data_IF_882245298775
#
_entry.id   IF_882245298775
#
_cell.length_a   1.000
_cell.length_b   1.000
_cell.length_c   1.000
_cell.angle_alpha   90.00
_cell.angle_beta   90.00
_cell.angle_gamma   90.00
#
_symmetry.space_group_name_H-M   'P 1'
#
loop_
_entity.id
_entity.type
_entity.pdbx_description
1 polymer ?
#
# COMPACT_ATOMS: atom_id res chain seq x y z
N UNK A 1 11.24 3.13 -7.69
CA UNK A 1 10.05 4.02 -7.64
C UNK A 1 9.92 4.85 -6.35
N UNK A 2 9.35 5.96 -6.39
CA UNK A 2 8.93 6.62 -5.35
C UNK A 2 8.58 5.83 -3.68
N UNK A 3 9.52 6.13 -2.87
CA UNK A 3 8.87 5.43 -1.30
C UNK A 3 7.94 5.84 -1.10
N UNK A 4 6.81 4.91 -0.53
CA UNK A 4 5.50 5.22 -0.14
C UNK A 4 4.67 5.82 -1.04
N UNK A 5 4.89 5.96 -1.78
CA UNK A 5 3.69 6.57 -2.65
C UNK A 5 2.93 5.34 -3.25
N UNK A 6 3.77 4.49 -3.26
CA UNK A 6 3.52 2.79 -3.87
C UNK A 6 2.07 2.39 -2.98
N UNK A 7 2.25 2.74 -1.91
CA UNK A 7 1.55 2.11 -0.50
C UNK A 7 0.08 2.92 -0.46
N UNK A 8 0.26 4.40 -0.59
CA UNK A 8 -0.86 5.27 -0.37
C UNK A 8 -1.57 5.00 -2.23
N UNK A 9 -0.71 4.69 -3.20
CA UNK A 9 -1.69 4.26 -4.40
C UNK A 9 -2.65 2.78 -3.98
N UNK A 10 -1.77 1.80 -3.87
CA UNK A 10 -2.56 0.88 -2.99
C UNK A 10 -4.17 1.01 -2.44
N UNK A 11 -4.13 1.75 -1.29
CA UNK A 11 -5.66 1.80 -0.91
C UNK A 11 -6.33 2.94 -1.33
N UNK A 12 -5.97 4.28 -2.63
CA UNK A 12 -6.53 4.97 -3.30
C UNK A 12 -7.09 3.77 -4.23
N UNK A 13 -6.67 3.06 -4.94
CA UNK A 13 -7.15 1.67 -5.78
C UNK A 13 -7.92 0.49 -5.11
N UNK A 14 -7.89 0.64 -4.15
CA UNK A 14 -9.66 0.01 -3.29
C UNK A 14 -10.67 1.23 -3.16
N UNK A 15 -10.40 2.37 -3.20
CA UNK A 15 -11.27 3.24 -3.18
C UNK A 15 -12.44 3.36 -4.68
N UNK A 16 -11.53 2.90 -5.46
CA UNK A 16 -11.65 3.20 -6.97
C UNK A 16 -12.58 2.03 -7.58
N UNK A 17 -11.70 0.51 -6.76
CA UNK A 17 -12.44 -0.55 -6.80
C UNK A 17 -14.03 -0.11 -6.55
N UNK A 18 -14.11 0.04 -5.24
CA UNK A 18 -15.65 0.22 -5.04
C UNK A 18 -16.43 1.19 -5.62
N UNK A 19 -15.40 2.21 -6.31
CA UNK A 19 -16.13 3.04 -7.08
C UNK A 19 -16.69 2.71 -7.65
N UNK A 20 -16.03 2.07 -9.25
CA UNK A 20 -16.16 1.22 -10.61
C UNK A 20 -17.48 0.43 -10.26
N UNK A 21 -17.03 -0.40 -8.91
CA UNK A 21 -18.32 -1.57 -8.97
C UNK A 21 -19.81 -1.27 -8.94
N UNK A 22 -19.65 -0.26 -7.65
CA UNK A 22 -20.74 0.78 -7.36
C UNK A 22 -21.77 1.73 -8.77
N UNK A 23 -21.00 1.56 -9.98
CA UNK A 23 -21.51 1.83 -11.30
C UNK A 23 -21.94 1.25 -11.89
N UNK A 24 -23.17 1.65 -12.75
CA UNK A 24 -23.98 1.19 -13.52
C UNK A 24 -23.11 -0.21 -14.48
N UNK A 25 -21.66 0.92 -15.37
CA UNK A 25 -21.17 0.39 -16.28
C UNK A 25 -20.27 -0.48 -15.35
N UNK A 26 -20.26 -0.50 -14.49
CA UNK A 26 -18.87 -1.25 -13.28
C UNK A 26 -19.43 -2.97 -12.90
N UNK A 27 -20.84 -3.14 -13.47
CA UNK A 27 -21.00 -4.60 -12.80
C UNK A 27 -20.48 -5.36 -13.56
N UNK A 28 -19.81 -6.39 -13.25
CA UNK A 28 -18.84 -7.43 -13.10
C UNK A 28 -19.27 -8.52 -12.37
N UNK A 29 -18.75 -9.98 -12.99
CA UNK A 29 -19.27 -11.08 -12.32
C UNK A 29 -18.12 -11.52 -11.61
N UNK A 30 -16.63 -11.09 -11.92
CA UNK A 30 -15.33 -10.98 -11.13
C UNK A 30 -15.69 -10.45 -10.02
N UNK A 31 -14.95 -11.30 -8.43
CA UNK A 31 -15.00 -10.96 -7.48
C UNK A 31 -14.13 -10.01 -7.28
N UNK A 32 -14.61 -9.25 -5.86
CA UNK A 32 -13.90 -8.01 -5.61
C UNK A 32 -12.14 -8.95 -5.04
N UNK A 33 -11.54 -7.88 -6.03
CA UNK A 33 -9.82 -7.69 -5.07
C UNK A 33 -9.55 -7.15 -4.33
N UNK A 34 -8.97 -8.22 -3.35
CA UNK A 34 -7.79 -7.31 -2.38
C UNK A 34 -6.50 -6.71 -2.55
N UNK A 35 -6.74 -5.15 -1.93
CA UNK A 35 -5.48 -4.56 -2.72
C UNK A 35 -4.25 -4.46 -1.20
N UNK A 36 -3.34 -5.26 -2.16
CA UNK A 36 -2.14 -5.69 -0.72
C UNK A 36 -0.98 -4.32 -1.59
N UNK A 37 -0.19 -4.26 -0.38
CA UNK A 37 1.16 -3.04 -0.27
C UNK A 37 1.90 -4.10 1.00
N UNK A 38 3.22 -4.24 0.34
CA UNK A 38 4.24 -4.38 0.63
C UNK A 38 5.21 -3.22 1.13
N UNK A 39 5.03 -2.93 2.36
CA UNK A 39 5.91 -1.62 2.79
C UNK A 39 7.09 -2.27 3.34
N UNK A 40 8.27 -1.21 3.58
CA UNK A 40 9.27 -1.59 4.15
C UNK A 40 8.96 -0.61 5.91
N UNK A 41 9.71 -0.95 6.49
CA UNK A 41 9.07 -0.50 8.06
C UNK A 41 9.97 1.17 8.23
N UNK A 42 11.03 1.22 7.73
CA UNK A 42 11.47 2.53 7.22
C UNK A 42 11.00 3.56 6.16
N UNK A 43 10.01 2.95 5.07
CA UNK A 43 8.83 3.92 4.40
C UNK A 43 7.83 4.34 5.20
N UNK A 44 7.67 4.40 6.03
CA UNK A 44 6.66 4.84 7.31
C UNK A 44 7.77 6.00 7.83
N UNK A 45 8.14 6.33 7.48
CA UNK A 45 8.86 7.81 7.62
C UNK A 45 8.49 8.60 6.44
N UNK A 46 8.16 8.50 5.37
CA UNK A 46 6.86 9.03 4.46
C UNK A 46 5.85 9.76 4.82
N UNK A 47 6.00 11.13 4.62
CA UNK A 47 4.33 11.65 5.18
C UNK A 47 3.46 11.61 4.29
N UNK A 48 3.71 11.34 2.44
CA UNK A 48 2.80 10.55 2.11
C UNK A 48 1.74 9.65 2.62
N UNK A 49 2.13 8.38 3.29
CA UNK A 49 1.61 7.30 3.98
C UNK A 49 0.43 7.75 4.85
N UNK A 50 0.97 8.55 5.98
CA UNK A 50 0.23 9.09 6.90
C UNK A 50 -0.97 9.84 6.32
N UNK A 51 -0.96 10.82 5.38
CA UNK A 51 -1.69 11.95 4.51
C UNK A 51 -2.74 10.60 3.79
N UNK A 52 -2.05 9.98 3.62
CA UNK A 52 -2.99 8.42 2.45
C UNK A 52 -4.02 7.90 3.71
N UNK A 53 -2.89 7.32 4.93
CA UNK A 53 -4.13 6.82 6.03
C UNK A 53 -4.82 7.19 6.40
N UNK A 54 -5.06 8.76 6.54
CA UNK A 54 -6.02 9.64 7.56
C UNK A 54 -7.34 10.05 6.23
N UNK A 55 -7.19 10.13 5.28
CA UNK A 55 -8.05 10.42 3.85
C UNK A 55 -8.81 9.13 4.05
N UNK A 56 -8.30 7.86 4.01
CA UNK A 56 -8.60 6.45 3.46
C UNK A 56 -9.75 6.40 4.78
N UNK A 57 -9.19 6.83 6.78
CA UNK A 57 -10.43 6.49 7.24
C UNK A 57 -11.50 7.75 6.64
N UNK A 58 -11.14 8.70 6.36
CA UNK A 58 -12.55 9.39 6.23
C UNK A 58 -13.50 8.62 5.18
N UNK A 59 -12.96 8.05 4.33
CA UNK A 59 -13.52 7.58 3.14
C UNK A 59 -13.86 6.16 3.59
N UNK A 60 -13.58 5.45 4.57
CA UNK A 60 -13.95 4.23 5.08
C UNK A 60 -13.19 2.80 4.29
N UNK A 61 -12.18 2.98 3.83
CA UNK A 61 -11.58 2.24 3.37
C UNK A 61 -11.48 1.17 3.73
N UNK A 62 -11.66 0.26 2.90
CA UNK A 62 -11.70 -1.72 3.04
C UNK A 62 -10.82 -2.15 2.26
N UNK A 63 -11.10 -3.82 2.26
CA UNK A 63 -10.32 -4.42 1.08
C UNK A 63 -9.03 -4.31 1.13
N UNK A 64 -8.27 -3.48 1.60
CA UNK A 64 -6.75 -3.58 1.77
C UNK A 64 -6.01 -3.99 3.00
N UNK A 65 -4.93 -4.78 2.58
CA UNK A 65 -3.86 -5.03 3.34
C UNK A 65 -2.56 -4.70 3.15
N UNK A 66 -2.15 -3.71 4.38
CA UNK A 66 -0.72 -3.04 4.09
C UNK A 66 0.42 -4.47 5.06
N UNK A 67 1.47 -5.09 4.37
CA UNK A 67 2.03 -5.81 4.98
C UNK A 67 3.10 -5.27 5.16
N UNK A 68 3.34 -4.73 6.75
CA UNK A 68 4.96 -4.10 6.90
C UNK A 68 5.79 -5.18 7.27
N UNK A 69 7.24 -5.48 6.07
CA UNK A 69 8.82 -5.82 6.41
C UNK A 69 9.06 -5.58 7.55
N UNK A 70 8.98 -5.98 8.50
CA UNK A 70 9.56 -5.27 9.65
C UNK A 70 10.71 -5.79 10.17
N UNK A 71 11.72 -5.40 9.49
CA UNK A 71 13.54 -6.38 9.53
C UNK A 71 14.45 -5.09 10.44
N UNK A 72 13.79 -3.80 10.94
CA UNK A 72 13.94 -3.53 11.59
C UNK A 72 15.30 -2.49 11.73
N UNK A 73 15.72 -2.51 10.07
CA UNK A 73 16.60 -1.71 9.31
C UNK A 73 16.57 -0.94 8.89
N UNK A 74 17.10 0.29 8.84
CA UNK A 74 16.80 1.48 7.78
C UNK A 74 17.93 1.27 6.49
N UNK A 75 17.90 2.71 5.83
CA UNK A 75 19.40 2.26 4.85
C UNK A 75 20.80 2.12 5.27
N UNK A 76 20.92 2.97 6.48
CA UNK A 76 21.75 3.42 7.23
C UNK A 76 22.00 2.91 8.53
N UNK A 77 21.04 2.93 8.92
CA UNK A 77 21.18 2.15 10.81
C UNK A 77 20.01 1.11 11.26
N UNK A 78 20.39 0.31 12.13
CA UNK A 78 18.88 -0.31 12.97
C UNK A 78 18.20 0.85 13.50
N UNK A 79 16.87 0.41 13.59
CA UNK A 79 15.77 1.41 13.48
C UNK A 79 15.67 0.84 15.15
N UNK A 80 14.85 2.39 15.75
CA UNK A 80 15.39 2.67 17.38
C UNK A 80 14.33 1.18 18.00
N UNK A 81 14.38 0.97 18.81
CA UNK A 81 13.74 -0.04 19.79
C UNK A 81 12.39 0.55 19.64
N UNK A 82 11.31 -0.66 19.78
CA UNK A 82 9.86 -0.77 19.86
C UNK A 82 8.95 0.40 19.36
N UNK A 83 9.69 0.27 17.98
CA UNK A 83 8.48 1.67 17.04
C UNK A 83 7.83 0.72 16.71
N UNK A 84 7.64 -0.53 16.63
CA UNK A 84 6.11 -1.78 16.05
C UNK A 84 5.29 -1.37 17.27
N UNK A 85 5.38 -1.19 18.81
CA UNK A 85 4.05 -0.22 18.97
C UNK A 85 3.39 0.67 18.67
N UNK A 86 4.50 2.02 18.08
CA UNK A 86 3.66 2.90 17.67
C UNK A 86 3.02 2.71 16.21
N UNK A 87 3.29 2.29 15.48
CA UNK A 87 2.94 1.02 14.61
C UNK A 87 1.46 0.76 14.79
N UNK A 88 1.35 -0.35 15.47
CA UNK A 88 0.19 -0.80 16.05
C UNK A 88 -0.96 0.04 16.01
N UNK A 89 -0.23 1.31 16.95
CA UNK A 89 -1.09 2.16 18.06
C UNK A 89 -1.82 3.11 16.41
N UNK A 90 -0.79 3.27 15.55
CA UNK A 90 -1.29 3.77 14.94
C UNK A 90 -2.38 3.89 13.75
N UNK A 91 -2.47 2.37 13.46
CA UNK A 91 -3.10 1.85 12.51
C UNK A 91 -4.27 1.74 13.21
N UNK A 92 -4.68 1.02 14.84
CA UNK A 92 -5.62 0.53 15.45
C UNK A 92 -6.60 2.31 15.53
N UNK A 93 -6.05 3.22 16.12
CA UNK A 93 -6.48 4.39 15.79
C UNK A 93 -6.84 4.89 14.78
N UNK A 94 -6.76 4.52 13.37
CA UNK A 94 -7.31 4.96 11.92
C UNK A 94 -8.74 3.76 11.89
N UNK A 95 -8.76 3.06 12.67
CA UNK A 95 -9.48 1.87 12.52
C UNK A 95 -9.33 0.47 12.03
N UNK A 96 -8.15 0.18 11.55
CA UNK A 96 -7.12 -0.77 10.75
C UNK A 96 -7.10 -2.20 12.24
N UNK A 97 -7.70 -3.10 11.44
CA UNK A 97 -7.02 -4.41 12.46
C UNK A 97 -5.42 -4.45 12.16
N UNK A 98 -4.94 -5.14 13.37
CA UNK A 98 -3.48 -4.85 13.34
C UNK A 98 -3.11 -6.38 13.85
N UNK A 99 -2.29 -7.23 13.08
CA UNK A 99 -1.54 -8.29 13.29
C UNK A 99 -0.21 -8.23 13.54
N UNK A 100 0.44 -8.29 14.11
CA UNK A 100 1.95 -9.04 14.80
C UNK A 100 2.31 -10.43 14.29
N UNK A 101 2.97 -10.41 13.53
CA UNK A 101 3.64 -11.89 12.90
C UNK A 101 5.07 -12.06 13.32
N UNK A 102 5.31 -12.30 14.59
CA UNK A 102 6.51 -12.20 14.96
C UNK A 102 7.37 -13.70 14.94
N UNK A 103 7.08 -14.46 15.44
CA UNK A 103 7.75 -15.75 15.55
C UNK A 103 7.10 -16.74 15.03
N UNK A 104 8.23 -17.75 14.29
CA UNK A 104 7.65 -18.36 13.37
C UNK A 104 7.34 -19.60 14.09
N UNK A 105 7.38 -20.98 13.01
CA UNK A 105 6.40 -22.05 14.00
C UNK A 105 7.60 -22.70 14.90
N UNK A 106 9.35 -23.00 14.53
CA UNK A 106 10.13 -23.24 15.33
C UNK A 106 10.32 -22.48 16.85
N UNK A 107 10.13 -21.14 16.72
CA UNK A 107 10.14 -20.46 18.05
C UNK A 107 8.56 -21.31 18.88
N UNK A 108 7.42 -21.10 18.10
CA UNK A 108 6.35 -21.22 18.75
C UNK A 108 6.72 -22.28 19.35
N UNK A 109 7.38 -23.43 18.78
CA UNK A 109 7.37 -24.80 19.55
C UNK A 109 8.42 -24.82 20.16
N UNK A 110 9.75 -23.77 20.38
CA UNK A 110 10.74 -23.66 21.41
C UNK A 110 10.03 -23.29 22.61
N UNK A 111 8.88 -22.15 22.73
CA UNK A 111 8.44 -21.46 23.52
C UNK A 111 7.24 -22.37 24.46
N UNK A 112 7.10 -23.76 24.06
CA UNK A 112 6.09 -24.45 24.75
C UNK A 112 6.88 -25.70 25.25
N UNK A 113 8.39 -25.61 24.96
CA UNK A 113 9.20 -26.66 26.14
C UNK A 113 9.54 -25.68 27.22
N UNK A 114 10.38 -26.27 28.23
CA UNK A 114 10.79 -25.94 29.63
C UNK A 114 11.79 -24.94 29.53
N UNK A 115 11.70 -23.95 30.05
CA UNK A 115 12.65 -22.70 29.44
C UNK A 115 12.35 -21.64 28.63
N UNK A 116 11.18 -22.49 27.67
CA UNK A 116 11.19 -21.79 26.41
C UNK A 116 10.24 -20.19 26.63
N UNK A 117 9.33 -19.94 27.65
CA UNK A 117 9.16 -18.62 28.18
C UNK A 117 9.61 -17.82 28.75
N UNK A 118 10.66 -18.14 29.30
CA UNK A 118 11.96 -17.33 29.25
C UNK A 118 12.97 -16.72 28.20
N UNK A 119 12.65 -17.94 27.24
CA UNK A 119 13.04 -17.49 26.04
C UNK A 119 12.75 -16.55 25.35
N UNK A 120 11.66 -16.74 25.57
CA UNK A 120 10.69 -15.74 24.46
C UNK A 120 10.95 -13.98 25.26
N UNK A 121 10.51 -14.02 26.72
CA UNK A 121 10.99 -12.84 27.13
C UNK A 121 12.30 -12.00 27.15
N UNK A 122 13.25 -13.11 26.60
CA UNK A 122 14.49 -12.50 26.76
C UNK A 122 14.79 -12.14 25.02
N UNK A 123 14.43 -12.65 23.88
CA UNK A 123 14.04 -12.07 22.74
C UNK A 123 13.21 -11.30 22.72
N UNK A 124 12.24 -10.81 23.55
CA UNK A 124 11.19 -9.45 23.33
C UNK A 124 12.25 -8.49 24.21
N UNK A 125 12.70 -8.69 24.82
CA UNK A 125 14.03 -7.96 25.38
C UNK A 125 15.17 -7.67 24.62
N UNK A 126 15.30 -8.39 23.61
CA UNK A 126 16.75 -8.52 23.09
C UNK A 126 16.81 -7.07 22.08
N UNK A 127 17.59 -6.22 22.35
CA UNK A 127 17.68 -4.70 21.37
C UNK A 127 18.27 -5.46 20.22
N UNK A 128 17.27 -4.44 18.92
CA UNK A 128 17.73 -4.57 17.56
C UNK A 128 18.80 -4.43 17.43
N UNK A 129 19.71 -3.95 17.83
CA UNK A 129 21.30 -4.26 17.09
C UNK A 129 21.62 -5.44 17.37
N UNK A 130 21.35 -5.92 18.70
CA UNK A 130 22.38 -7.08 19.27
C UNK A 130 21.92 -8.12 18.50
N UNK A 131 20.65 -8.24 18.42
CA UNK A 131 19.84 -9.28 17.60
C UNK A 131 20.13 -9.40 16.24
N UNK A 132 20.68 -8.31 15.52
CA UNK A 132 20.99 -7.84 13.97
C UNK A 132 22.44 -8.73 14.21
N UNK A 133 23.49 -8.68 15.22
CA UNK A 133 24.69 -8.69 15.05
C UNK A 133 24.31 -10.31 15.65
N UNK A 134 23.60 -11.18 16.53
CA UNK A 134 23.77 -12.27 16.63
C UNK A 134 23.07 -13.26 15.09
N UNK A 135 22.04 -12.77 15.10
CA UNK A 135 21.86 -13.26 13.53
C UNK A 135 22.91 -13.40 12.32
N UNK A 136 23.69 -12.26 12.24
CA UNK A 136 24.99 -12.22 11.63
C UNK A 136 26.36 -13.37 11.69
N UNK A 137 26.73 -13.40 13.14
CA UNK A 137 27.41 -14.34 13.94
C UNK A 137 27.00 -15.76 13.90
N UNK A 138 26.18 -16.19 14.01
CA UNK A 138 25.90 -17.42 13.94
C UNK A 138 25.85 -18.24 14.98
N UNK A 139 25.05 -19.73 15.46
CA UNK A 139 25.02 -20.43 16.40
C UNK A 139 25.25 -20.57 17.27
N UNK A 140 26.74 -20.18 17.18
CA UNK A 140 27.83 -19.66 18.08
C UNK A 140 27.55 -18.92 19.08
N UNK A 141 27.50 -17.77 18.38
CA UNK A 141 27.49 -16.51 19.27
C UNK A 141 25.97 -16.35 19.78
N UNK A 142 24.40 -16.74 19.35
CA UNK A 142 23.38 -17.15 20.08
C UNK A 142 23.70 -18.10 21.40
N UNK A 143 24.36 -18.79 21.50
CA UNK A 143 24.86 -20.13 22.29
C UNK A 143 25.30 -19.32 23.59
N UNK A 144 26.89 -18.75 23.12
CA UNK A 144 27.46 -17.97 24.36
C UNK A 144 26.55 -16.92 24.23
N UNK A 145 25.88 -15.91 23.98
CA UNK A 145 25.16 -14.96 24.51
C UNK A 145 24.04 -15.21 25.26
N UNK A 146 23.09 -16.82 25.41
CA UNK A 146 22.22 -17.13 25.96
C UNK A 146 23.47 -17.44 27.03
N UNK A 147 24.16 -18.37 27.07
CA UNK A 147 24.93 -18.72 28.39
C UNK A 147 25.10 -17.63 29.09
N UNK A 148 25.96 -16.35 28.51
CA UNK A 148 25.87 -15.51 29.78
C UNK A 148 25.20 -15.04 30.23
N UNK A 149 23.90 -14.63 29.68
CA UNK A 149 22.46 -14.18 30.38
C UNK A 149 22.13 -14.87 31.46
N UNK A 150 21.95 -16.05 31.38
CA UNK A 150 21.22 -17.27 32.28
C UNK A 150 22.27 -17.64 32.92
N UNK A 151 21.83 -18.59 34.24
CA UNK A 151 23.03 -18.82 35.09
C UNK A 151 22.57 -20.38 34.98
N UNK A 152 24.22 -21.33 34.98
CA UNK A 152 24.33 -22.35 34.52
C UNK A 152 22.95 -23.79 34.98
N UNK A 153 22.23 -23.83 36.12
CA UNK A 153 21.16 -24.68 36.56
C UNK A 153 19.44 -23.90 35.50
N UNK A 154 19.76 -22.64 34.62
CA UNK A 154 18.11 -22.44 34.00
C UNK A 154 17.83 -23.43 33.22
N UNK A 155 16.64 -23.35 33.27
CA UNK A 155 16.01 -24.18 31.82
C UNK A 155 16.83 -23.60 30.68
N UNK A 156 16.38 -22.25 30.47
CA UNK A 156 17.26 -22.00 28.96
C UNK A 156 18.20 -22.66 28.53
N UNK A 157 19.09 -22.85 29.37
CA UNK A 157 20.36 -23.66 29.32
C UNK A 157 20.31 -24.62 28.87
N UNK A 158 19.47 -25.68 29.59
CA UNK A 158 18.99 -27.03 29.30
C UNK A 158 18.29 -27.05 27.80
N UNK A 159 17.50 -26.19 27.17
CA UNK A 159 16.82 -26.21 26.01
C UNK A 159 17.50 -25.63 24.88
N UNK A 160 18.56 -24.78 25.28
CA UNK A 160 19.59 -24.53 24.29
C UNK A 160 20.38 -25.41 23.77
N UNK A 161 20.99 -26.46 25.19
CA UNK A 161 22.15 -27.42 25.08
C UNK A 161 21.38 -28.16 24.01
N UNK A 162 19.81 -28.77 24.17
CA UNK A 162 19.54 -29.65 23.33
C UNK A 162 19.68 -29.61 21.83
N UNK A 163 20.21 -28.21 21.12
CA UNK A 163 20.24 -27.63 19.94
C UNK A 163 21.68 -28.04 19.66
N UNK A 164 21.71 -28.23 18.28
CA UNK A 164 23.11 -27.64 17.75
C UNK A 164 23.61 -26.58 17.59
N UNK A 165 24.26 -25.88 17.20
CA UNK A 165 24.93 -24.70 16.60
C UNK A 165 23.76 -23.75 15.26
N UNK A 166 23.86 -24.80 14.52
CA UNK A 166 22.87 -25.08 13.42
C UNK A 166 21.58 -24.62 13.32
N UNK A 167 20.92 -25.84 14.20
CA UNK A 167 19.60 -25.89 14.86
C UNK A 167 19.07 -24.73 15.49
N UNK A 168 20.13 -24.25 16.55
CA UNK A 168 19.69 -22.79 17.70
C UNK A 168 19.57 -21.74 16.69
N UNK A 169 20.37 -21.22 15.52
CA UNK A 169 20.36 -20.62 14.18
C UNK A 169 19.46 -20.50 13.84
N UNK A 170 18.76 -21.39 12.93
CA UNK A 170 17.66 -21.94 12.70
C UNK A 170 16.52 -21.46 13.44
N UNK A 171 16.02 -21.85 14.55
CA UNK A 171 15.10 -21.36 15.52
C UNK A 171 15.10 -19.74 15.89
N UNK A 172 16.42 -19.60 16.06
CA UNK A 172 16.29 -18.42 16.82
C UNK A 172 16.03 -16.73 15.83
N UNK A 173 16.46 -17.41 13.79
CA UNK A 173 16.13 -16.65 13.02
C UNK A 173 14.55 -17.15 12.45
N UNK A 174 14.07 -17.98 13.00
CA UNK A 174 12.58 -18.61 12.64
C UNK A 174 11.78 -17.22 12.77
N UNK A 175 11.65 -16.17 12.22
CA UNK A 175 10.55 -15.01 12.09
C UNK A 175 9.65 -15.29 11.39
N UNK A 176 7.96 -14.87 11.96
CA UNK A 176 6.94 -15.37 11.12
C UNK A 176 7.23 -14.65 9.95
N UNK A 177 7.67 -13.97 9.28
CA UNK A 177 7.69 -12.97 7.77
C UNK A 177 8.49 -13.89 7.33
N UNK A 178 9.30 -14.96 7.60
CA UNK A 178 10.09 -16.05 6.83
C UNK A 178 9.10 -17.06 7.06
N UNK A 179 8.25 -17.79 7.83
CA UNK A 179 7.50 -19.00 8.00
C UNK A 179 6.63 -18.78 7.10
N UNK A 180 6.58 -19.35 5.73
CA UNK A 180 5.57 -19.52 4.66
C UNK A 180 4.12 -20.22 5.12
N UNK A 181 4.55 -21.43 6.31
CA UNK A 181 3.46 -21.86 6.93
C UNK A 181 2.32 -20.85 7.62
N UNK A 182 3.09 -20.13 8.84
CA UNK A 182 2.59 -19.41 9.49
C UNK A 182 1.97 -17.61 8.95
N UNK A 183 2.30 -17.26 7.46
CA UNK A 183 1.78 -16.31 6.32
C UNK A 183 1.12 -16.91 5.74
N UNK A 184 0.73 -18.11 5.44
CA UNK A 184 -0.39 -19.10 4.94
C UNK A 184 -1.87 -19.23 5.57
N UNK A 185 -1.22 -19.58 7.31
CA UNK A 185 -2.73 -20.06 7.79
C UNK A 185 -2.87 -18.50 7.98
N UNK A 186 -2.29 -17.22 8.46
CA UNK A 186 -2.85 -16.17 8.31
C UNK A 186 -3.45 -15.35 7.64
N UNK A 187 -2.97 -15.78 6.03
CA UNK A 187 -4.07 -14.91 5.24
C UNK A 187 -5.45 -15.73 4.77
N UNK A 188 -5.25 -17.05 4.86
CA UNK A 188 -6.58 -17.65 5.27
C UNK A 188 -7.77 -17.68 6.02
N UNK A 189 -6.90 -16.66 7.27
CA UNK A 189 -7.70 -16.36 8.67
C UNK A 189 -8.65 -15.15 7.99
N UNK A 190 -7.85 -14.41 7.25
CA UNK A 190 -8.52 -13.16 6.77
C UNK A 190 -9.52 -13.21 6.07
N UNK A 191 -10.91 -13.30 5.89
CA UNK A 191 -11.77 -13.18 5.10
C UNK A 191 -12.67 -12.28 5.04
N UNK A 192 -12.59 -11.46 5.64
CA UNK A 192 -13.64 -10.05 5.69
C UNK A 192 -13.23 -8.86 4.96
N UNK A 193 -13.15 -8.19 5.02
CA UNK A 193 -13.34 -6.87 3.93
C UNK A 193 -12.34 -5.12 5.02
N UNK A 194 -12.14 -6.54 6.34
CA UNK A 194 -11.85 -5.11 7.48
C UNK A 194 -10.09 -4.64 7.02
N UNK A 195 -9.61 -3.24 6.63
CA UNK A 195 -8.27 -3.11 6.36
C UNK A 195 -7.51 -3.56 7.34
N UNK A 196 -6.70 -4.26 7.46
CA UNK A 196 -5.28 -4.86 7.99
C UNK A 196 -3.96 -4.46 7.60
N UNK A 197 -3.55 -4.33 8.81
CA UNK A 197 -1.87 -4.12 8.80
C UNK A 197 -1.37 -5.35 9.27
N UNK A 198 -0.86 -6.05 8.84
CA UNK A 198 0.29 -6.97 9.13
C UNK A 198 1.25 -6.72 9.35
N UNK A 199 1.96 -6.86 11.20
CA UNK A 199 3.30 -6.12 10.80
C UNK A 199 4.31 -7.65 10.92
N UNK A 200 4.78 -8.18 9.56
CA UNK A 200 5.74 -8.95 9.54
C UNK A 200 6.99 -9.03 10.33
N UNK A 201 7.32 -9.72 11.42
CA UNK A 201 8.99 -9.54 11.80
C UNK A 201 9.84 -10.33 10.64
N UNK A 202 10.92 -9.59 10.34
CA UNK A 202 11.90 -10.12 9.37
C UNK A 202 13.49 -9.92 9.60
N UNK A 203 14.20 -10.67 8.51
CA UNK A 203 15.37 -10.19 9.01
C UNK A 203 15.91 -9.68 7.40
N UNK A 204 16.65 -8.47 7.58
CA UNK A 204 16.97 -8.08 6.35
C UNK A 204 18.19 -8.73 5.67
N UNK A 205 18.15 -9.28 4.46
CA UNK A 205 19.17 -10.19 3.49
C UNK A 205 18.92 -11.17 4.47
N UNK A 206 17.77 -11.73 4.43
CA UNK A 206 17.27 -13.34 4.96
C UNK A 206 18.02 -14.28 4.21
N UNK A 207 18.26 -15.23 4.48
CA UNK A 207 18.90 -16.21 2.66
C UNK A 207 20.64 -16.24 3.08
N UNK A 208 21.07 -15.01 2.53
CA UNK A 208 22.25 -14.25 2.26
C UNK A 208 23.34 -14.47 3.62
N UNK A 209 24.92 -14.60 3.23
CA UNK A 209 25.95 -14.64 3.76
C UNK A 209 26.34 -13.58 4.77
N UNK A 210 25.86 -12.32 4.35
CA UNK A 210 25.34 -11.36 5.60
C UNK A 210 24.18 -10.84 6.00
N UNK A 211 23.08 -11.87 6.19
CA UNK A 211 21.90 -11.38 6.83
C UNK A 211 22.42 -10.71 7.74
N UNK A 212 21.20 -9.79 8.42
CA UNK A 212 21.44 -9.29 10.06
C UNK A 212 22.52 -8.26 10.19
N UNK A 213 23.76 -8.23 9.36
CA UNK A 213 24.89 -6.98 9.36
C UNK A 213 24.28 -5.55 8.37
N UNK A 214 24.83 -5.20 9.37
CA UNK A 214 24.66 -3.24 9.44
C UNK A 214 24.58 -2.59 8.24
N UNK A 215 25.63 -3.23 7.51
CA UNK A 215 25.53 -2.76 6.11
C UNK A 215 25.14 -3.63 4.57
N UNK A 216 24.15 -4.64 4.60
CA UNK A 216 23.97 -5.62 4.22
C UNK A 216 22.81 -4.75 3.49
N UNK A 217 22.58 -3.43 3.00
CA UNK A 217 21.62 -2.65 2.56
C UNK A 217 22.25 -2.36 1.22
N UNK A 218 23.82 -1.96 1.10
CA UNK A 218 24.42 -1.99 -0.56
C UNK A 218 25.74 -2.34 -0.33
N UNK A 219 25.44 -3.70 0.42
CA UNK A 219 27.10 -4.92 1.01
C UNK A 219 26.59 -5.48 -0.58
N UNK A 220 27.77 -5.91 -1.29
CA UNK A 220 28.06 -6.78 -2.50
C UNK A 220 28.70 -8.25 -1.77
N UNK A 221 28.47 -9.05 -2.22
CA UNK A 221 28.95 -10.30 -1.91
C UNK A 221 30.47 -10.42 -3.02
N UNK A 222 31.68 -11.05 -2.33
CA UNK A 222 32.70 -11.13 -2.77
C UNK A 222 32.61 -12.42 -3.69
N UNK A 223 33.48 -12.77 -4.30
CA UNK A 223 33.83 -14.04 -5.12
C UNK A 223 33.66 -15.24 -4.30
N UNK A 224 33.95 -15.35 -3.17
CA UNK A 224 34.36 -16.65 -2.19
C UNK A 224 32.72 -16.32 -1.62
N UNK A 225 32.05 -15.21 -1.29
CA UNK A 225 30.92 -15.55 -0.94
C UNK A 225 29.50 -15.86 -2.11
N UNK A 226 30.51 -15.50 -2.97
CA UNK A 226 29.30 -15.69 -4.44
C UNK A 226 29.24 -17.17 -4.23
N UNK A 227 30.87 -18.00 -4.01
CA UNK A 227 30.74 -19.45 -4.27
C UNK A 227 30.44 -20.34 -3.26
N UNK A 228 30.05 -19.46 -2.10
CA UNK A 228 29.53 -20.23 -1.02
C UNK A 228 28.22 -19.90 -0.66
N UNK A 229 27.81 -19.44 -1.47
CA UNK A 229 26.31 -18.83 -1.54
C UNK A 229 25.98 -19.68 -2.97
N UNK A 230 26.13 -20.06 -3.82
CA UNK A 230 26.13 -20.99 -4.71
C UNK A 230 25.89 -22.50 -4.54
N UNK A 231 27.18 -22.99 -3.95
CA UNK A 231 26.94 -24.16 -2.94
C UNK A 231 25.95 -24.13 -2.51
N UNK A 232 25.78 -23.70 -1.75
CA UNK A 232 24.54 -23.78 -0.26
C UNK A 232 23.47 -23.75 -1.01
N UNK A 233 22.72 -22.92 -2.12
CA UNK A 233 21.73 -23.13 -2.76
C UNK A 233 22.26 -24.74 -4.04
N UNK A 234 23.07 -25.21 -3.86
CA UNK A 234 23.33 -26.49 -4.74
C UNK A 234 22.80 -26.07 -6.51
N UNK A 235 23.39 -24.82 -6.49
CA UNK A 235 23.77 -24.78 -7.83
C UNK A 235 24.50 -24.78 -8.55
N UNK A 236 24.55 -25.73 -9.50
CA UNK A 236 25.85 -26.36 -10.49
C UNK A 236 26.64 -25.33 -11.47
N UNK A 237 28.21 -25.59 -11.33
CA UNK A 237 28.74 -24.41 -11.76
C UNK A 237 28.81 -24.23 -13.41
N UNK A 238 28.05 -22.81 -13.98
CA UNK A 238 27.62 -22.60 -15.06
C UNK A 238 25.96 -23.14 -15.22
N UNK A 239 25.59 -22.89 -14.34
CA UNK A 239 24.05 -23.15 -14.33
C UNK A 239 23.71 -22.13 -13.98
N UNK A 240 23.87 -20.53 -13.08
CA UNK A 240 23.35 -20.08 -11.94
C UNK A 240 22.46 -19.23 -12.60
N UNK A 241 22.28 -19.27 -14.02
CA UNK A 241 20.71 -18.32 -14.79
C UNK A 241 19.66 -19.40 -15.28
N UNK A 242 20.25 -21.12 -14.96
CA UNK A 242 19.25 -21.44 -15.32
C UNK A 242 17.88 -21.90 -14.48
N UNK A 243 16.52 -21.34 -14.99
CA UNK A 243 15.33 -21.47 -13.92
C UNK A 243 15.14 -22.67 -13.09
N UNK A 244 15.13 -22.69 -11.94
CA UNK A 244 14.70 -23.69 -10.98
C UNK A 244 15.99 -24.45 -10.77
N UNK A 245 17.35 -24.31 -10.98
CA UNK A 245 18.63 -25.05 -10.93
C UNK A 245 18.84 -25.02 -9.19
N UNK A 246 18.92 -25.77 -8.65
CA UNK A 246 19.23 -26.27 -7.26
C UNK A 246 17.66 -25.99 -6.29
N UNK A 247 16.50 -26.16 -7.05
CA UNK A 247 15.06 -27.11 -6.27
C UNK A 247 15.16 -27.99 -6.30
N UNK A 248 14.97 -29.21 -5.08
CA UNK A 248 14.65 -30.45 -5.30
C UNK A 248 13.24 -30.82 -5.54
N UNK A 249 12.70 -30.32 -6.73
CA UNK A 249 11.14 -30.89 -7.09
C UNK A 249 11.85 -31.16 -9.19
N UNK A 250 10.62 -31.59 -9.81
CA UNK A 250 11.22 -31.64 -11.15
C UNK A 250 10.83 -30.02 -11.75
N UNK A 251 11.76 -29.93 -12.37
CA UNK A 251 11.53 -28.22 -13.13
C UNK A 251 9.63 -28.61 -14.21
N UNK A 252 9.63 -30.03 -14.45
CA UNK A 252 8.02 -29.57 -15.25
C UNK A 252 6.96 -29.18 -14.05
N UNK A 253 6.74 -29.94 -12.93
CA UNK A 253 6.49 -29.70 -11.76
C UNK A 253 6.08 -28.38 -11.32
N UNK A 254 7.48 -27.42 -11.53
CA UNK A 254 7.42 -26.06 -11.33
C UNK A 254 6.53 -25.39 -12.34
N UNK A 255 6.97 -25.62 -13.59
CA UNK A 255 6.69 -24.64 -14.74
C UNK A 255 5.39 -25.47 -14.77
N UNK A 256 4.73 -26.50 -14.99
CA UNK A 256 2.79 -27.09 -14.90
C UNK A 256 2.24 -26.28 -13.49
N UNK A 257 2.89 -25.77 -12.33
CA UNK A 257 2.39 -25.28 -11.53
C UNK A 257 2.06 -23.34 -11.62
N UNK A 258 3.34 -23.15 -12.74
CA UNK A 258 3.25 -21.16 -12.45
C UNK A 258 2.67 -21.28 -13.63
N UNK A 259 2.35 -21.36 -14.81
CA UNK A 259 1.34 -21.62 -15.35
C UNK A 259 -0.10 -21.35 -15.34
N UNK A 260 -0.18 -22.36 -14.33
CA UNK A 260 -1.83 -22.86 -13.68
C UNK A 260 -1.96 -21.66 -12.98
N UNK A 261 -1.38 -20.63 -12.25
CA UNK A 261 -1.13 -19.74 -11.10
C UNK A 261 -2.00 -18.66 -12.12
N UNK A 262 -3.59 -18.01 -11.13
CA UNK A 262 -4.31 -17.81 -12.16
C UNK A 262 -3.75 -16.35 -12.60
N UNK A 263 -3.02 -15.10 -11.90
CA UNK A 263 -2.11 -14.15 -12.79
C UNK A 263 -1.54 -14.58 -14.00
N UNK A 264 -1.07 -15.70 -14.42
CA UNK A 264 -0.33 -15.83 -15.43
C UNK A 264 -1.41 -16.92 -16.42
N UNK A 265 -2.36 -17.39 -16.10
CA UNK A 265 -3.56 -17.26 -16.89
C UNK A 265 -4.68 -15.95 -17.71
N UNK A 266 -4.20 -15.19 -17.34
CA UNK A 266 -4.44 -13.89 -17.64
C UNK A 266 -3.74 -13.13 -18.81
N UNK A 267 -4.51 -13.17 -20.25
CA UNK A 267 -4.08 -12.93 -21.26
C UNK A 267 -3.51 -11.19 -21.14
N UNK A 268 -3.61 -10.38 -22.05
CA UNK A 268 -3.23 -9.01 -22.13
C UNK A 268 -3.98 -8.49 -20.58
N UNK A 269 -2.88 -7.88 -20.12
CA UNK A 269 -3.13 -7.00 -18.55
C UNK A 269 -3.78 -5.52 -19.49
N UNK A 270 -3.69 -5.03 -20.68
CA UNK A 270 -4.44 -4.45 -20.83
C UNK A 270 -6.25 -4.95 -21.58
N UNK A 271 -6.68 -4.23 -20.88
CA UNK A 271 -8.44 -4.58 -20.92
C UNK A 271 -8.41 -3.08 -22.10
N UNK A 272 -9.36 -4.18 -23.00
CA UNK A 272 -10.40 -3.23 -24.25
C UNK A 272 -11.76 -2.73 -23.09
N UNK A 273 -11.79 -1.74 -23.31
CA UNK A 273 -13.22 -1.15 -23.24
C UNK A 273 -13.63 -0.24 -24.26
N UNK A 274 -15.06 -0.11 -24.35
CA UNK A 274 -16.10 0.43 -24.81
C UNK A 274 -15.24 1.96 -25.33
N UNK A 275 -15.17 2.10 -26.64
CA UNK A 275 -15.50 2.94 -27.12
C UNK A 275 -16.18 4.43 -26.80
N UNK A 276 -16.10 5.42 -26.25
CA UNK A 276 -17.14 6.51 -25.87
C UNK A 276 -17.21 7.36 -26.76
N UNK A 277 -18.17 7.95 -27.74
CA UNK A 277 -19.01 8.78 -28.21
C UNK A 277 -18.33 9.90 -27.32
N UNK A 278 -18.06 11.39 -27.69
CA UNK A 278 -17.03 12.55 -27.08
C UNK A 278 -18.65 13.12 -27.43
N UNK A 279 -19.77 13.48 -26.59
CA UNK A 279 -20.96 14.37 -26.85
C UNK A 279 -20.14 15.85 -27.68
N UNK A 280 -21.28 16.46 -28.06
CA UNK A 280 -20.99 18.28 -28.07
C UNK A 280 -20.77 18.71 -26.78
N UNK A 281 -19.67 19.31 -27.01
CA UNK A 281 -18.97 19.76 -25.71
C UNK A 281 -19.82 21.53 -25.10
N UNK A 282 -20.71 21.49 -24.73
CA UNK A 282 -21.71 23.16 -25.03
C UNK A 282 -20.48 24.50 -24.12
N UNK A 283 -21.08 25.12 -25.45
CA UNK A 283 -20.03 26.80 -25.40
C UNK A 283 -20.79 27.26 -24.20
N UNK A 284 -20.53 27.68 -22.92
CA UNK A 284 -20.85 28.50 -22.00
C UNK A 284 -21.94 29.66 -22.57
N UNK A 285 -22.55 29.77 -22.45
CA UNK A 285 -23.46 31.47 -22.49
C UNK A 285 -23.73 31.77 -21.53
N UNK A 286 -23.44 33.47 -21.69
CA UNK A 286 -23.15 34.27 -20.25
C UNK A 286 -23.01 35.32 -20.46
N UNK A 287 -22.05 36.40 -20.39
CA UNK A 287 -22.05 37.57 -19.58
C UNK A 287 -20.34 37.48 -20.75
N UNK A 288 -20.56 38.49 -21.55
CA UNK A 288 -19.24 39.40 -22.52
C UNK A 288 -17.77 38.61 -22.49
N UNK A 289 -17.51 38.11 -21.22
CA UNK A 289 -16.17 37.99 -20.45
C UNK A 289 -16.29 37.55 -19.42
N UNK A 290 -16.11 36.02 -19.37
CA UNK A 290 -15.82 34.68 -18.71
C UNK A 290 -14.29 34.69 -17.96
N UNK A 291 -14.12 34.40 -16.80
CA UNK A 291 -12.79 33.50 -16.95
C UNK A 291 -12.45 32.34 -17.22
N UNK A 292 -11.58 31.51 -17.38
CA UNK A 292 -11.30 30.27 -17.79
C UNK A 292 -11.87 29.16 -17.43
N UNK A 293 -11.59 29.54 -15.43
CA UNK A 293 -11.99 29.01 -14.61
C UNK A 293 -13.61 28.58 -14.52
N UNK A 294 -14.29 29.78 -14.53
CA UNK A 294 -15.88 30.03 -14.58
C UNK A 294 -16.44 29.07 -15.76
N UNK A 295 -15.30 29.02 -16.90
CA UNK A 295 -15.94 28.79 -18.18
C UNK A 295 -15.88 27.24 -18.37
N UNK A 296 -14.82 26.76 -17.33
CA UNK A 296 -14.49 25.34 -17.00
C UNK A 296 -15.56 24.37 -16.38
N UNK A 297 -15.83 24.96 -15.63
CA UNK A 297 -17.04 24.66 -14.25
C UNK A 297 -18.33 24.76 -15.09
N UNK A 298 -18.65 25.85 -15.41
CA UNK A 298 -19.63 25.82 -16.49
C UNK A 298 -19.72 24.69 -17.76
N UNK A 299 -18.71 24.57 -17.96
CA UNK A 299 -18.94 23.24 -19.24
C UNK A 299 -18.93 21.89 -18.34
N UNK A 300 -18.68 21.36 -17.38
CA UNK A 300 -18.76 20.33 -16.80
C UNK A 300 -20.42 20.14 -16.08
N UNK A 301 -20.80 21.51 -15.95
CA UNK A 301 -22.10 21.82 -15.08
C UNK A 301 -23.08 21.73 -15.90
N UNK A 302 -22.85 21.82 -17.17
CA UNK A 302 -23.61 21.18 -18.70
C UNK A 302 -23.64 20.61 -19.21
N UNK A 303 -22.47 19.47 -18.75
CA UNK A 303 -22.14 18.51 -19.27
C UNK A 303 -23.27 17.14 -18.69
N UNK A 304 -23.05 17.76 -17.20
CA UNK A 304 -23.85 16.66 -16.14
C UNK A 304 -25.02 16.43 -16.46
N UNK A 305 -26.02 17.36 -17.32
CA UNK A 305 -27.28 17.55 -18.04
C UNK A 305 -27.22 16.42 -18.83
N UNK A 306 -26.64 15.84 -19.99
CA UNK A 306 -25.97 15.24 -20.76
C UNK A 306 -26.47 13.64 -20.24
N UNK A 307 -27.36 12.99 -21.16
CA UNK A 307 -27.05 11.51 -21.15
C UNK A 307 -26.19 10.81 -21.00
N UNK A 308 -25.35 10.91 -22.13
CA UNK A 308 -24.14 10.99 -23.02
C UNK A 308 -23.24 9.66 -21.84
N UNK A 309 -22.71 8.38 -21.98
CA UNK A 309 -22.26 7.48 -21.75
C UNK A 309 -20.64 8.26 -21.12
N UNK A 310 -19.80 8.80 -21.84
CA UNK A 310 -18.82 9.52 -21.25
C UNK A 310 -18.97 10.48 -19.90
N UNK A 311 -20.27 10.79 -20.24
CA UNK A 311 -20.23 11.85 -18.48
C UNK A 311 -20.31 10.91 -17.24
N UNK A 312 -21.08 9.74 -17.80
CA UNK A 312 -20.96 8.72 -16.35
C UNK A 312 -19.50 8.14 -15.76
N UNK A 313 -18.47 8.33 -16.90
CA UNK A 313 -17.27 8.41 -16.54
C UNK A 313 -15.90 8.96 -16.26
N UNK A 314 -16.66 10.54 -16.45
CA UNK A 314 -16.50 11.48 -15.67
C UNK A 314 -16.20 11.47 -14.02
N UNK A 315 -15.06 11.68 -13.42
CA UNK A 315 -15.43 11.59 -11.51
C UNK A 315 -14.55 13.11 -11.44
N UNK A 316 -14.87 13.74 -10.53
CA UNK A 316 -13.86 14.81 -10.23
C UNK A 316 -13.34 14.51 -8.85
N UNK A 317 -12.20 14.90 -8.46
CA UNK A 317 -11.82 15.34 -7.05
C UNK A 317 -11.13 16.82 -6.83
N UNK A 318 -11.07 17.36 -5.86
CA UNK A 318 -10.28 18.34 -5.32
C UNK A 318 -9.57 18.53 -4.17
N UNK A 319 -9.04 19.09 -3.14
CA UNK A 319 -8.21 19.45 -2.39
C UNK A 319 -8.93 19.96 -1.29
N UNK A 320 -10.53 19.82 -1.07
CA UNK A 320 -10.73 21.14 -0.25
C UNK A 320 -11.27 22.44 -0.90
N UNK A 321 -10.84 22.79 -2.54
CA UNK A 321 -11.09 23.70 -3.01
C UNK A 321 -12.00 23.51 -4.20
N UNK A 322 -13.15 23.10 -3.98
CA UNK A 322 -14.47 22.63 -4.91
C UNK A 322 -14.76 23.85 -5.22
N UNK A 323 -15.69 24.58 -4.65
CA UNK A 323 -16.54 25.73 -4.32
C UNK A 323 -15.64 26.76 -5.35
N UNK A 324 -14.37 27.03 -4.75
CA UNK A 324 -13.44 28.26 -5.30
C UNK A 324 -13.13 27.60 -6.19
N UNK A 325 -12.87 26.39 -6.97
CA UNK A 325 -12.31 26.51 -8.45
C UNK A 325 -13.61 25.66 -9.23
N UNK A 326 -14.73 26.63 -8.64
CA UNK A 326 -16.13 26.07 -9.69
C UNK A 326 -16.60 24.91 -10.05
N UNK A 327 -16.30 23.62 -9.34
CA UNK A 327 -16.97 22.78 -9.51
C UNK A 327 -18.14 22.59 -8.88
N UNK A 328 -18.61 23.30 -8.19
CA UNK A 328 -20.09 23.25 -7.45
C UNK A 328 -21.11 22.98 -8.35
N UNK A 329 -21.08 23.58 -9.38
CA UNK A 329 -22.51 23.41 -10.16
C UNK A 329 -22.44 21.58 -10.95
N UNK A 330 -21.31 21.42 -11.05
CA UNK A 330 -20.74 19.63 -11.28
C UNK A 330 -21.26 18.71 -10.30
N UNK A 331 -20.99 19.17 -9.41
CA UNK A 331 -21.56 18.39 -7.84
C UNK A 331 -22.84 18.15 -7.48
N UNK A 332 -23.12 19.62 -7.42
CA UNK A 332 -25.05 19.65 -7.07
C UNK A 332 -25.57 18.83 -8.21
N UNK A 333 -25.24 18.20 -9.59
CA UNK A 333 -25.83 17.28 -10.19
C UNK A 333 -25.63 16.05 -9.84
N UNK A 334 -24.04 16.04 -9.54
CA UNK A 334 -23.67 14.25 -9.47
C UNK A 334 -23.48 13.96 -8.23
N UNK A 335 -22.93 14.33 -7.76
CA UNK A 335 -23.08 14.06 -6.00
C UNK A 335 -21.32 13.91 -5.62
N UNK A 336 -21.41 13.58 -4.24
CA UNK A 336 -20.22 13.47 -3.92
C UNK A 336 -20.18 11.68 -3.64
N UNK A 337 -19.37 11.26 -4.37
CA UNK A 337 -19.38 9.60 -4.14
C UNK A 337 -18.84 9.22 -2.41
N UNK A 338 -19.95 8.03 -1.93
CA UNK A 338 -19.92 7.46 -1.12
C UNK A 338 -20.43 5.85 -1.04
N UNK A 339 -19.67 5.07 -0.73
CA UNK A 339 -20.15 3.73 -0.53
C UNK A 339 -22.09 2.92 -0.17
N UNK A 340 -22.33 4.26 1.14
CA UNK A 340 -23.37 3.95 1.80
C UNK A 340 -24.10 5.34 1.38
N UNK A 341 -25.41 6.03 1.04
CA UNK A 341 -26.11 7.22 1.33
C UNK A 341 -25.73 7.95 2.78
N UNK A 342 -25.29 9.09 3.12
CA UNK A 342 -24.82 10.19 3.94
C UNK A 342 -25.91 11.08 3.86
N UNK A 343 -27.03 11.25 5.13
CA UNK A 343 -28.33 12.00 5.19
C UNK A 343 -27.25 13.04 5.45
N UNK A 344 -27.98 14.54 4.97
CA UNK A 344 -27.45 15.91 4.84
C UNK A 344 -28.33 16.44 5.98
N UNK A 345 -27.36 16.82 6.83
CA UNK A 345 -28.65 17.05 8.21
C UNK A 345 -28.46 19.14 8.00
N UNK A 346 -28.09 19.46 6.66
CA UNK A 346 -28.43 20.32 6.45
C UNK A 346 -29.80 20.92 5.53
N UNK A 347 -30.20 19.86 4.89
CA UNK A 347 -31.71 20.03 4.66
C UNK A 347 -32.32 20.09 5.39
N UNK A 348 -32.55 19.83 6.98
CA UNK A 348 -33.59 20.07 8.20
C UNK A 348 -33.29 21.94 8.61
N UNK A 349 -32.61 22.22 7.77
CA UNK A 349 -32.00 23.97 8.09
C UNK A 349 -33.19 25.07 7.29
N UNK A 350 -33.66 25.64 7.86
CA UNK A 350 -34.37 27.19 7.41
C UNK A 350 -32.91 27.61 6.17
N UNK A 351 -32.09 27.53 6.49
CA UNK A 351 -31.01 28.65 6.25
C UNK A 351 -30.65 27.79 4.14
N UNK A 352 -30.93 28.76 3.29
CA UNK A 352 -30.38 28.18 1.89
C UNK A 352 -28.95 27.75 1.66
N UNK A 353 -28.84 27.10 0.97
CA UNK A 353 -27.24 26.45 1.27
C UNK A 353 -27.64 26.33 -0.86
N UNK A 354 -26.25 26.76 -1.14
CA UNK A 354 -25.93 27.06 -2.61
C UNK A 354 -25.68 25.70 -2.98
N UNK A 355 -25.01 24.67 -1.76
CA UNK A 355 -23.68 23.63 -1.68
C UNK A 355 -25.20 22.90 -1.69
N UNK A 356 -25.84 22.02 -2.32
CA UNK A 356 -26.96 20.87 -2.40
C UNK A 356 -26.45 19.09 -2.75
N UNK A 357 -25.22 19.47 -1.73
CA UNK A 357 -23.71 17.72 -2.16
C UNK A 357 -24.75 16.86 -1.63
N UNK A 358 -24.76 15.73 -1.84
CA UNK A 358 -25.47 14.29 -1.49
C UNK A 358 -24.64 13.70 -1.77
N UNK A 359 -23.64 13.23 -0.48
CA UNK A 359 -23.10 11.93 -0.30
C UNK A 359 -23.92 10.66 -0.74
N UNK A 360 -23.68 10.15 -2.04
CA UNK A 360 -24.00 8.65 -2.09
C UNK A 360 -23.35 7.98 -3.41
N UNK A 361 -23.80 6.20 -3.99
CA UNK A 361 -22.62 5.46 -4.32
C UNK A 361 -22.91 6.04 -5.98
N UNK A 362 -23.83 6.67 -6.60
CA UNK A 362 -24.14 7.25 -7.61
C UNK A 362 -23.30 8.57 -7.72
N UNK A 363 -22.62 8.85 -6.68
CA UNK A 363 -21.58 10.19 -6.68
C UNK A 363 -20.44 10.07 -7.76
N UNK A 364 -20.40 11.37 -8.31
CA UNK A 364 -19.50 11.40 -8.96
C UNK A 364 -18.16 12.43 -8.75
N UNK A 365 -18.02 13.03 -7.28
CA UNK A 365 -17.14 13.56 -6.97
C UNK A 365 -16.42 13.04 -5.35
N UNK A 366 -15.10 12.91 -5.81
CA UNK A 366 -14.62 12.77 -4.38
C UNK A 366 -13.76 13.71 -3.84
N UNK A 367 -14.43 14.30 -2.80
CA UNK A 367 -13.99 15.26 -1.98
C UNK A 367 -12.85 15.23 -1.27
N UNK A 368 -11.70 15.54 -1.29
CA UNK A 368 -10.45 15.03 -0.43
C UNK A 368 -10.26 16.30 0.42
N UNK A 369 -9.81 15.94 1.90
CA UNK A 369 -8.78 16.91 2.59
C UNK A 369 -7.57 17.93 2.01
N UNK A 370 -7.44 18.86 2.65
CA UNK A 370 -6.02 19.66 2.29
C UNK A 370 -4.89 18.95 2.44
N UNK A 371 -4.87 18.24 1.28
CA UNK A 371 -3.60 17.45 0.90
C UNK A 371 -3.75 17.06 -0.68
N UNK A 372 -2.65 17.83 -1.03
CA UNK A 372 -2.21 17.63 -2.73
C UNK A 372 -1.15 15.95 -2.79
N UNK A 373 -0.93 15.77 -1.94
CA UNK A 373 -0.11 14.32 -2.22
C UNK A 373 -1.34 13.42 -2.66
N UNK A 374 -2.37 13.36 -1.47
CA UNK A 374 -3.45 12.61 -1.61
C UNK A 374 -3.93 12.78 -2.93
N UNK A 375 -4.48 14.24 -3.74
CA UNK A 375 -4.94 14.59 -4.94
C UNK A 375 -4.64 13.80 -6.51
N UNK A 376 -2.92 13.76 -6.34
CA UNK A 376 -2.51 13.05 -7.37
C UNK A 376 -2.25 11.80 -7.38
N UNK A 377 -2.46 11.23 -6.23
CA UNK A 377 -2.04 9.90 -5.82
C UNK A 377 -3.68 8.93 -6.40
N UNK A 378 -4.74 9.93 -5.48
CA UNK A 378 -6.02 9.65 -6.20
C UNK A 378 -6.10 9.36 -7.34
N UNK A 379 -5.63 10.49 -8.55
CA UNK A 379 -5.64 10.76 -10.07
C UNK A 379 -4.88 9.61 -10.16
N UNK A 380 -4.09 9.33 -9.70
CA UNK A 380 -2.95 7.92 -10.33
C UNK A 380 -3.88 7.03 -10.51
N UNK A 381 -4.82 6.65 -9.16
CA UNK A 381 -5.66 5.27 -8.84
C UNK A 381 -7.06 5.62 -10.31
N UNK A 382 -7.34 6.22 -10.11
CA UNK A 382 -8.58 6.73 -11.28
C UNK A 382 -8.42 6.36 -12.29
N UNK A 383 -6.76 7.03 -12.68
CA UNK A 383 -6.45 6.80 -14.45
C UNK A 383 -5.81 5.92 -14.49
N UNK A 384 -5.51 4.85 -13.86
CA UNK A 384 -5.14 3.28 -13.76
C UNK A 384 -6.21 2.52 -13.79
N UNK A 385 -7.58 2.66 -13.64
CA UNK A 385 -8.98 1.94 -13.47
C UNK A 385 -9.11 1.15 -15.00
N UNK A 386 -8.77 1.47 -15.50
CA UNK A 386 -8.66 0.71 -16.99
C UNK A 386 -7.97 -0.86 -17.17
N UNK A 387 -6.61 -0.09 -16.56
CA UNK A 387 -5.68 -1.11 -16.48
C UNK A 387 -5.88 -2.27 -15.20
N UNK A 388 -6.38 -1.52 -14.04
CA UNK A 388 -6.78 -2.41 -12.76
C UNK A 388 -7.77 -3.08 -13.05
N UNK A 389 -9.34 -2.54 -13.34
CA UNK A 389 -10.52 -2.82 -13.74
C UNK A 389 -11.37 -3.37 -14.69
N UNK A 390 -10.94 -3.05 -15.64
CA UNK A 390 -10.99 -3.34 -17.40
C UNK A 390 -11.85 -1.72 -17.71
N UNK A 391 -12.27 -0.77 -16.63
CA UNK A 391 -13.35 0.04 -17.19
C UNK A 391 -12.18 1.16 -16.97
N UNK A 392 -12.38 2.08 -17.92
CA UNK A 392 -11.93 3.85 -18.26
C UNK A 392 -12.41 5.00 -17.07
N UNK A 393 -11.97 5.50 -16.75
CA UNK A 393 -12.80 6.95 -16.08
C UNK A 393 -12.08 7.65 -16.86
N UNK A 394 -12.59 9.02 -16.42
CA UNK A 394 -11.95 10.21 -17.36
C UNK A 394 -11.84 11.11 -15.66
N UNK A 395 -11.06 10.64 -14.65
CA UNK A 395 -10.55 11.60 -13.75
C UNK A 395 -10.05 12.93 -13.90
N UNK A 396 -10.72 14.32 -13.78
CA UNK A 396 -10.40 15.40 -13.64
C UNK A 396 -9.98 16.38 -12.37
N UNK A 397 -9.08 16.70 -11.85
CA UNK A 397 -8.74 17.92 -10.59
C UNK A 397 -8.87 18.89 -10.73
N UNK A 398 -9.08 20.11 -9.41
CA UNK A 398 -9.08 20.99 -9.80
C UNK A 398 -8.09 21.33 -8.04
N UNK A 399 -7.10 22.06 -8.61
CA UNK A 399 -6.47 22.99 -7.23
C UNK A 399 -6.21 24.11 -8.18
N UNK A 400 -5.19 24.75 -6.86
CA UNK A 400 -4.30 26.02 -6.89
C UNK A 400 -3.07 26.28 -7.13
N UNK A 401 -2.54 26.54 -8.60
CA UNK A 401 -1.43 26.64 -9.01
C UNK A 401 -0.26 26.97 -7.70
N UNK A 402 -0.24 27.31 -6.91
CA UNK A 402 0.91 27.77 -6.02
C UNK A 402 1.15 25.86 -5.22
N UNK A 403 0.18 25.14 -5.02
CA UNK A 403 0.25 24.23 -4.48
C UNK A 403 0.38 22.68 -4.87
N UNK A 404 0.49 22.72 -6.89
CA UNK A 404 1.31 21.48 -7.50
C UNK A 404 2.68 21.13 -6.74
N UNK A 405 3.17 22.25 -6.12
CA UNK A 405 4.78 21.91 -5.74
C UNK A 405 4.64 21.02 -4.45
N UNK A 406 3.22 21.02 -3.79
CA UNK A 406 3.34 20.04 -2.67
C UNK A 406 3.12 18.43 -2.76
N UNK A 407 2.42 18.08 -3.79
CA UNK A 407 2.29 17.02 -4.41
C UNK A 407 3.27 16.51 -6.18
N UNK A 408 4.46 16.93 -6.14
CA UNK A 408 4.96 16.80 -7.49
C UNK A 408 5.88 15.84 -7.23
N UNK A 409 5.81 14.95 -6.19
CA UNK A 409 6.44 13.78 -6.34
C UNK A 409 5.48 12.51 -6.78
N UNK A 410 3.89 12.78 -6.15
CA UNK A 410 2.88 11.72 -6.44
C UNK A 410 2.61 12.35 -8.05
N UNK A 411 2.70 13.30 -8.53
CA UNK A 411 2.62 14.01 -9.78
C UNK A 411 2.94 13.06 -11.15
N UNK A 412 4.26 13.46 -10.55
CA UNK A 412 5.84 12.54 -11.44
C UNK A 412 5.43 11.08 -11.42
N UNK A 413 5.26 10.41 -10.44
CA UNK A 413 4.89 8.74 -9.78
C UNK A 413 3.60 8.77 -10.79
N UNK A 414 2.65 9.31 -10.61
CA UNK A 414 1.35 9.10 -11.54
C UNK A 414 1.91 9.05 -12.52
N UNK A 415 2.43 9.87 -13.60
CA UNK A 415 2.64 9.99 -14.72
C UNK A 415 3.91 9.36 -15.15
N UNK A 416 4.24 8.50 -14.60
CA UNK A 416 5.40 7.46 -14.60
C UNK A 416 4.70 6.12 -14.48
N UNK A 417 3.45 5.86 -13.92
CA UNK A 417 3.05 4.94 -13.98
C UNK A 417 1.90 4.89 -15.54
N UNK A 418 1.89 5.81 -15.98
CA UNK A 418 0.91 6.27 -17.49
C UNK A 418 -0.83 6.25 -17.10
N UNK A 419 -1.32 7.22 -15.68
CA UNK A 419 -1.97 6.98 -15.32
C UNK A 419 -2.64 8.27 -16.20
N UNK A 420 -3.55 8.08 -16.64
CA UNK A 420 -4.44 9.27 -17.63
C UNK A 420 -5.37 10.41 -16.48
N UNK A 421 -5.13 12.18 -16.30
CA UNK A 421 -6.17 12.36 -16.08
C UNK A 421 -5.97 13.98 -16.50
N UNK A 422 -7.07 14.50 -16.59
CA UNK A 422 -7.20 16.00 -16.65
C UNK A 422 -6.62 16.93 -15.21
N UNK A 423 -5.89 17.82 -15.13
CA UNK A 423 -5.56 18.57 -14.12
C UNK A 423 -5.66 20.31 -14.51
N UNK A 424 -6.63 20.47 -13.59
CA UNK A 424 -6.75 22.43 -14.02
C UNK A 424 -6.34 22.84 -12.92
N UNK A 425 -5.27 23.86 -12.83
CA UNK A 425 -4.60 24.52 -12.00
C UNK A 425 -5.15 25.79 -11.81
N UNK A 426 -5.61 26.62 -11.05
CA UNK A 426 -6.42 27.44 -10.81
C UNK A 426 -5.46 28.92 -9.52
N UNK A 427 -5.78 30.44 -9.64
CA UNK A 427 -5.60 30.55 -10.41
C UNK A 427 -4.54 30.74 -11.53
N UNK A 428 -4.43 30.95 -12.61
CA UNK A 428 -3.17 30.76 -13.62
C UNK A 428 -2.87 32.27 -14.04
N UNK A 429 -2.21 32.94 -14.62
CA UNK A 429 -2.20 33.88 -14.98
C UNK A 429 -1.10 34.96 -14.51
N UNK A 430 -1.09 36.26 -14.75
CA UNK A 430 -0.16 37.23 -14.13
C UNK A 430 -0.51 37.69 -13.18
N UNK A 431 -1.70 38.01 -12.57
CA UNK A 431 -2.61 38.49 -11.44
C UNK A 431 -2.82 37.09 -11.18
N UNK A 432 -2.35 36.64 -9.87
CA UNK A 432 -2.08 35.27 -8.81
C UNK A 432 -3.51 36.48 -8.02
N UNK A 433 -4.80 35.78 -7.40
CA UNK A 433 -5.47 36.02 -6.29
C UNK A 433 -4.19 35.40 -5.04
N UNK A 434 -4.50 36.23 -4.12
CA UNK A 434 -3.93 35.96 -2.63
C UNK A 434 -3.94 34.87 -2.17
N UNK A 435 -4.55 33.89 -2.05
CA UNK A 435 -4.83 32.94 -2.30
C UNK A 435 -3.82 31.61 -1.34
N UNK A 436 -3.28 31.68 0.15
CA UNK A 436 -3.13 30.28 0.58
C UNK A 436 -2.20 31.40 1.53
#
# INVERSE_FOLDING_TARGET
GSVGLGVAVTAFASLIQDYVRLKPFGKTDTPEGRMIALVGDAELDEGNVYEALYECWKHRLRNTWWIIDYNRQSLDAVVTDRVFGQIDQLFRMVGWRVLTLKYGRLLEEAFTKPGGMALREWIDACPNSLYSALVFQGGGAWRTKLEEDFNSGHKVRKLIGSYSDDELHRTMTNLAGHDIGMLHDTFHQLQDDIPTCLIAYTIKGHGLPFAGHKDNHAGLMNSEQMEKFRVQNQIRPGYEWEPFEGIDLPQEKITSFLKNVPFQQQGSRRFSDIKLEVPPIPVPKGKDILSTQEGFGRILANLALSKAELVKRIVTTSPDVTVSTNLGGWINRTGIFSRNPIPSSSQESEVQSFQKWEQKPSGQHFELGIAENNLFLMLAAMGLSHELFGKRLIPIATLYDPFIYRGLDALNYACYQDARFILAATPSGISLAPEG
#
